data_IF_003318845703
#
_entry.id   IF_003318845703
#
_cell.length_a   1.000
_cell.length_b   1.000
_cell.length_c   1.000
_cell.angle_alpha   90.00
_cell.angle_beta   90.00
_cell.angle_gamma   90.00
#
_symmetry.space_group_name_H-M   'P 1'
#
loop_
_entity.id
_entity.type
_entity.pdbx_description
1 polymer ?
#
# COMPACT_ATOMS: atom_id res chain seq x y z
N UNK A 1 10.71 -28.40 9.28
CA UNK A 1 10.71 -28.00 6.97
C UNK A 1 9.53 -26.58 7.09
N UNK A 2 8.22 -27.15 7.66
CA UNK A 2 7.17 -26.37 7.80
C UNK A 2 7.44 -24.69 7.76
N UNK A 3 8.28 -24.43 9.17
CA UNK A 3 8.47 -22.87 9.27
C UNK A 3 9.20 -22.22 8.09
N UNK A 4 9.22 -22.83 7.07
CA UNK A 4 10.05 -22.23 5.67
C UNK A 4 9.18 -21.99 4.94
N UNK A 5 8.01 -21.90 4.76
CA UNK A 5 6.86 -21.95 3.96
C UNK A 5 6.35 -20.64 4.21
N UNK A 6 6.41 -20.01 2.74
CA UNK A 6 6.07 -18.37 3.17
C UNK A 6 3.87 -18.12 4.05
N UNK A 7 3.75 -18.98 3.81
CA UNK A 7 2.20 -18.93 3.93
C UNK A 7 2.27 -19.29 5.78
N UNK A 8 2.94 -19.51 6.23
CA UNK A 8 2.91 -20.05 7.51
C UNK A 8 3.37 -19.00 8.05
N UNK A 9 3.25 -18.29 9.29
CA UNK A 9 2.98 -17.50 10.17
C UNK A 9 3.66 -18.43 11.42
N UNK A 10 3.08 -19.22 12.26
CA UNK A 10 3.98 -19.97 13.20
C UNK A 10 3.63 -21.46 13.00
N UNK A 11 4.42 -22.28 13.21
CA UNK A 11 4.05 -23.42 14.08
C UNK A 11 4.68 -23.70 15.63
N UNK A 12 3.36 -24.29 16.12
CA UNK A 12 3.56 -24.63 17.33
C UNK A 12 3.24 -26.50 17.46
N UNK A 13 4.43 -27.28 17.82
CA UNK A 13 4.67 -29.09 17.79
C UNK A 13 4.55 -28.96 19.57
N UNK A 14 3.42 -29.73 19.83
CA UNK A 14 3.91 -30.27 20.79
C UNK A 14 3.06 -31.68 21.23
N UNK A 15 4.03 -32.72 22.49
CA UNK A 15 3.81 -34.22 21.97
C UNK A 15 2.78 -34.54 22.89
N UNK A 16 1.34 -34.98 22.67
CA UNK A 16 0.47 -35.77 23.92
C UNK A 16 0.64 -37.05 23.81
N UNK A 17 0.94 -37.33 25.06
CA UNK A 17 1.17 -38.75 25.53
C UNK A 17 -0.18 -39.61 25.54
N UNK A 18 0.12 -41.50 25.59
CA UNK A 18 1.33 -41.77 25.19
C UNK A 18 2.06 -41.45 23.48
N UNK A 19 0.99 -41.45 22.66
CA UNK A 19 1.74 -41.51 21.39
C UNK A 19 1.29 -40.47 19.96
N UNK A 20 1.17 -39.48 20.60
CA UNK A 20 0.15 -38.28 19.75
C UNK A 20 1.02 -37.18 19.66
N UNK A 21 1.57 -36.56 18.17
CA UNK A 21 1.77 -35.05 18.22
C UNK A 21 0.49 -34.22 17.54
N UNK A 22 0.42 -33.38 18.30
CA UNK A 22 -0.43 -32.25 17.97
C UNK A 22 0.42 -31.25 16.75
N UNK A 23 0.08 -30.33 16.16
CA UNK A 23 0.63 -29.56 14.93
C UNK A 23 -0.52 -28.33 15.12
N UNK A 24 0.05 -27.18 15.70
CA UNK A 24 -0.81 -26.14 15.40
C UNK A 24 -0.23 -25.14 14.25
N UNK A 25 -0.75 -24.27 13.40
CA UNK A 25 -0.35 -24.18 12.02
C UNK A 25 -1.02 -22.75 12.38
N UNK A 26 -0.80 -21.27 12.84
CA UNK A 26 -1.01 -20.26 11.91
C UNK A 26 -0.70 -20.03 10.30
N UNK A 27 -1.53 -19.56 10.07
CA UNK A 27 -1.33 -18.85 8.48
C UNK A 27 -1.25 -17.70 8.58
N UNK A 28 -0.85 -17.39 7.17
CA UNK A 28 -0.54 -15.46 7.01
C UNK A 28 -1.75 -14.57 6.30
N UNK A 29 -2.17 -13.74 6.25
CA UNK A 29 -3.34 -13.42 5.60
C UNK A 29 -2.62 -12.47 4.30
N UNK A 30 -3.00 -12.14 3.26
CA UNK A 30 -2.25 -11.68 2.57
C UNK A 30 -3.00 -9.84 2.78
N UNK A 31 -2.76 -8.98 2.33
CA UNK A 31 -3.21 -8.11 2.81
C UNK A 31 -2.76 -6.80 1.83
N UNK A 32 -1.25 -6.48 1.21
CA UNK A 32 -1.49 -5.57 0.20
C UNK A 32 -0.53 -6.33 -1.10
N UNK A 33 -1.06 -5.52 -2.06
CA UNK A 33 0.50 -5.97 -3.28
C UNK A 33 1.00 -5.17 -3.52
N UNK A 34 2.74 -5.35 -2.83
CA UNK A 34 3.76 -4.06 -3.21
C UNK A 34 4.28 -4.16 -4.44
N UNK A 35 5.08 -3.66 -5.00
CA UNK A 35 5.83 -3.82 -5.97
C UNK A 35 7.61 -3.53 -4.93
N UNK A 36 8.25 -4.72 -5.44
CA UNK A 36 9.24 -4.88 -4.65
C UNK A 36 10.30 -5.14 -5.86
N UNK A 37 11.55 -3.84 -6.03
CA UNK A 37 12.35 -4.22 -7.59
C UNK A 37 11.33 -4.18 -8.53
N UNK A 38 11.25 -4.98 -9.61
CA UNK A 38 10.41 -4.97 -10.66
C UNK A 38 9.74 -5.48 -10.98
N UNK A 39 8.57 -6.51 -9.60
CA UNK A 39 8.16 -7.57 -9.54
C UNK A 39 6.86 -7.18 -8.39
N UNK A 40 5.28 -7.43 -8.76
CA UNK A 40 4.38 -7.29 -7.33
C UNK A 40 4.13 -8.40 -6.75
N UNK A 41 4.34 -8.53 -5.70
CA UNK A 41 4.49 -9.54 -4.74
C UNK A 41 2.80 -9.33 -3.31
N UNK A 42 2.20 -10.20 -2.99
CA UNK A 42 1.19 -10.26 -1.53
C UNK A 42 2.12 -10.08 -0.52
N UNK A 43 2.09 -9.18 0.16
CA UNK A 43 2.39 -9.00 1.56
C UNK A 43 1.48 -9.09 2.47
N UNK A 44 1.99 -9.29 3.84
CA UNK A 44 0.93 -9.54 5.36
C UNK A 44 1.36 -8.58 5.95
N UNK A 45 0.64 -8.19 7.58
CA UNK A 45 1.01 -7.20 7.67
C UNK A 45 2.23 -6.84 8.74
N UNK A 46 2.88 -7.65 8.40
CA UNK A 46 4.42 -7.87 9.00
C UNK A 46 5.27 -7.87 8.16
N UNK A 47 4.94 -6.95 6.65
CA UNK A 47 5.46 -6.93 5.78
C UNK A 47 6.19 -7.97 4.58
N UNK A 48 6.08 -9.25 5.04
CA UNK A 48 6.07 -10.63 4.84
C UNK A 48 5.45 -11.14 3.63
N UNK A 49 6.53 -11.11 2.31
CA UNK A 49 6.36 -11.63 0.98
C UNK A 49 5.51 -12.77 1.30
N UNK A 50 4.44 -13.32 0.37
CA UNK A 50 3.57 -14.43 0.86
C UNK A 50 3.96 -15.27 -0.64
N UNK A 51 3.66 -14.49 -2.05
CA UNK A 51 3.44 -14.99 -3.54
C UNK A 51 3.27 -14.00 -4.40
N UNK A 52 3.78 -13.94 -5.64
CA UNK A 52 3.71 -13.06 -7.10
C UNK A 52 2.39 -12.53 -7.10
N UNK A 53 1.80 -11.37 -7.41
CA UNK A 53 0.41 -11.18 -7.80
C UNK A 53 0.92 -11.47 -8.87
N UNK A 54 -0.86 -11.48 -9.51
CA UNK A 54 -1.26 -11.49 -11.21
C UNK A 54 -1.50 -10.18 -11.59
N UNK A 55 -1.37 -10.08 -13.29
CA UNK A 55 -1.98 -8.69 -13.77
C UNK A 55 -3.31 -8.23 -13.04
N UNK A 56 -4.55 -9.00 -13.01
CA UNK A 56 -5.37 -9.05 -12.50
C UNK A 56 -5.44 -8.31 -11.50
N UNK A 57 -4.58 -9.26 -10.42
CA UNK A 57 -4.63 -8.20 -9.29
C UNK A 57 -4.02 -7.15 -9.09
N UNK A 58 -3.06 -6.87 -9.26
CA UNK A 58 -2.58 -5.78 -9.94
C UNK A 58 -3.26 -4.48 -10.18
N UNK A 59 -4.29 -4.71 -11.33
CA UNK A 59 -5.26 -3.96 -11.64
C UNK A 59 -6.23 -3.54 -10.79
N UNK A 60 -6.79 -4.84 -9.88
CA UNK A 60 -7.82 -4.95 -9.16
C UNK A 60 -7.86 -3.89 -7.41
N UNK A 61 -6.59 -3.76 -7.10
CA UNK A 61 -5.91 -3.75 -5.53
C UNK A 61 -5.23 -2.20 -5.99
N UNK A 62 -4.87 -1.58 -4.93
CA UNK A 62 -4.11 -0.14 -4.34
C UNK A 62 -2.83 -0.86 -4.27
N UNK A 63 -1.66 -0.47 -5.09
CA UNK A 63 -0.39 -1.06 -5.17
C UNK A 63 0.52 -0.30 -3.54
N UNK A 64 1.57 -0.84 -2.98
CA UNK A 64 2.35 -0.09 -2.02
C UNK A 64 3.49 -0.33 -2.45
N UNK A 65 4.00 1.27 -2.82
CA UNK A 65 5.25 1.09 -3.24
C UNK A 65 6.57 2.25 -2.42
N UNK A 66 7.75 1.35 -1.93
CA UNK A 66 9.03 1.77 -1.61
C UNK A 66 9.43 0.61 -0.61
N UNK A 67 8.87 -0.25 -0.22
CA UNK A 67 9.46 -1.41 0.59
C UNK A 67 10.57 -1.54 0.31
N UNK A 68 11.43 -1.72 1.24
CA UNK A 68 12.90 -2.13 1.27
C UNK A 68 13.64 -3.16 1.26
N UNK A 69 14.36 -4.44 0.81
CA UNK A 69 14.25 -5.71 0.96
C UNK A 69 15.10 -6.21 2.31
N UNK A 70 15.33 -5.22 3.23
CA UNK A 70 16.69 -4.90 3.84
C UNK A 70 16.02 -4.51 5.04
N UNK A 71 14.67 -3.85 5.17
CA UNK A 71 14.81 -2.46 5.85
C UNK A 71 13.31 -3.54 6.60
N UNK A 72 13.21 -4.45 7.56
CA UNK A 72 12.09 -4.99 8.07
C UNK A 72 11.08 -4.24 8.91
N UNK A 73 11.64 -3.00 9.95
CA UNK A 73 11.30 -2.41 10.66
C UNK A 73 10.39 -1.18 10.04
N UNK A 74 11.26 -0.86 9.03
CA UNK A 74 10.36 0.44 8.22
C UNK A 74 9.42 -0.22 7.43
N UNK A 75 9.85 -1.44 6.83
CA UNK A 75 8.48 -1.50 6.01
C UNK A 75 7.26 -2.26 6.45
N UNK A 76 7.44 -2.74 8.19
CA UNK A 76 5.89 -2.69 8.74
C UNK A 76 5.59 -2.12 8.93
N UNK A 77 6.27 -0.89 9.43
CA UNK A 77 6.12 0.59 9.51
C UNK A 77 5.01 1.21 8.56
N UNK A 78 5.48 1.08 7.07
CA UNK A 78 4.97 1.06 5.62
C UNK A 78 3.34 0.64 5.71
N UNK A 79 3.60 -0.41 5.89
CA UNK A 79 2.66 -1.44 5.94
C UNK A 79 1.18 -0.79 6.85
N UNK A 80 1.97 -0.35 7.86
CA UNK A 80 0.66 0.10 9.09
C UNK A 80 0.22 1.51 8.25
N UNK A 81 1.31 2.45 8.14
CA UNK A 81 0.44 3.74 7.53
C UNK A 81 -0.50 3.77 5.99
N UNK A 82 0.12 2.28 5.85
CA UNK A 82 -0.79 1.91 4.29
C UNK A 82 -2.17 1.72 4.99
N UNK A 83 -1.59 0.65 5.75
CA UNK A 83 -3.46 0.39 5.72
C UNK A 83 -4.50 1.65 7.11
N UNK A 84 -3.79 2.40 7.23
CA UNK A 84 -4.14 3.68 8.12
C UNK A 84 -4.78 4.56 6.87
N UNK A 85 -4.19 4.80 5.49
CA UNK A 85 -4.14 5.28 4.55
C UNK A 85 -5.87 4.62 3.63
N UNK A 86 -5.37 3.13 3.78
CA UNK A 86 -6.58 2.50 2.88
C UNK A 86 -7.89 3.06 3.57
N UNK A 87 -7.92 2.71 4.82
CA UNK A 87 -9.33 2.73 5.97
C UNK A 87 -9.62 4.10 6.22
N UNK A 88 -8.84 4.90 5.83
CA UNK A 88 -9.35 6.70 5.52
C UNK A 88 -9.76 7.35 4.48
N UNK A 89 -9.32 6.37 3.23
CA UNK A 89 -9.98 6.71 1.74
C UNK A 89 -10.95 5.75 1.54
N UNK A 90 -11.18 4.73 2.24
CA UNK A 90 -12.16 3.67 1.86
C UNK A 90 -13.10 4.61 2.67
N UNK A 91 -13.40 4.76 3.85
CA UNK A 91 -14.15 5.74 4.78
C UNK A 91 -14.85 7.20 3.64
N UNK A 92 -14.01 7.51 3.30
CA UNK A 92 -13.91 8.79 2.28
C UNK A 92 -14.38 8.68 0.92
N UNK A 93 -14.73 7.03 0.11
CA UNK A 93 -15.13 6.75 -1.21
C UNK A 93 -13.97 7.03 -1.73
N UNK A 94 -12.73 7.06 -1.73
CA UNK A 94 -11.93 8.07 -2.73
C UNK A 94 -10.90 6.41 -3.32
N UNK A 95 -11.20 5.44 -2.51
CA UNK A 95 -10.20 4.11 -3.13
C UNK A 95 -10.35 3.55 -4.82
N UNK A 96 -11.31 3.97 -5.40
CA UNK A 96 -11.57 3.83 -7.36
C UNK A 96 -11.02 4.88 -7.43
N UNK A 97 -10.62 5.95 -7.12
CA UNK A 97 -9.35 7.22 -7.96
C UNK A 97 -8.01 6.83 -7.48
N UNK A 98 -7.41 5.53 -6.90
CA UNK A 98 -6.27 5.85 -6.24
C UNK A 98 -5.68 4.37 -6.96
N UNK A 99 -4.58 4.54 -7.93
CA UNK A 99 -3.60 3.56 -8.19
C UNK A 99 -2.63 2.56 -7.49
N UNK A 100 -1.98 3.61 -6.41
CA UNK A 100 -0.75 3.40 -5.52
C UNK A 100 -0.66 4.50 -3.81
N UNK A 101 -0.26 3.74 -3.18
CA UNK A 101 0.56 4.16 -2.36
C UNK A 101 1.90 4.37 -2.33
N UNK A 102 2.51 5.69 -2.25
CA UNK A 102 4.21 5.40 -2.90
C UNK A 102 4.74 5.93 -1.23
N UNK A 103 5.22 5.11 -0.38
CA UNK A 103 5.76 5.33 1.09
C UNK A 103 7.07 4.72 0.87
N UNK A 104 7.64 5.22 0.06
CA UNK A 104 8.88 5.35 0.01
C UNK A 104 9.81 6.40 0.32
N UNK A 105 9.55 7.79 0.91
CA UNK A 105 9.22 8.14 2.27
C UNK A 105 8.20 8.25 3.29
N UNK A 106 8.43 8.30 4.20
CA UNK A 106 7.07 7.58 5.20
C UNK A 106 6.76 9.35 5.82
N UNK A 107 7.61 10.27 5.51
CA UNK A 107 7.84 11.47 6.15
C UNK A 107 6.75 12.42 5.18
N UNK A 108 6.34 11.65 4.14
CA UNK A 108 5.98 12.36 3.03
C UNK A 108 5.07 11.48 2.11
N UNK A 109 4.35 10.80 2.51
CA UNK A 109 2.91 9.59 1.86
C UNK A 109 2.40 10.82 0.66
N UNK A 110 2.76 9.95 -0.76
CA UNK A 110 2.23 10.27 -1.63
C UNK A 110 1.21 8.84 -2.07
N UNK A 111 0.12 9.32 -2.81
CA UNK A 111 -0.76 8.80 -3.36
C UNK A 111 -0.71 9.10 -5.05
N UNK A 112 -0.48 8.14 -5.72
CA UNK A 112 -0.50 7.87 -7.49
C UNK A 112 -2.16 7.57 -7.96
N UNK A 113 -2.73 8.77 -8.53
CA UNK A 113 -4.06 8.45 -9.03
C UNK A 113 -4.02 8.67 -10.30
N UNK A 114 -5.08 8.36 -11.55
CA UNK A 114 -5.30 8.89 -12.52
C UNK A 114 -6.28 9.03 -12.69
N UNK A 115 -6.39 10.11 -14.07
CA UNK A 115 -7.40 11.38 -14.59
C UNK A 115 -7.08 11.65 -15.46
N UNK A 116 -7.78 12.12 -16.64
CA UNK A 116 -7.98 11.87 -18.09
C UNK A 116 -6.83 11.36 -19.01
N UNK A 117 -6.99 9.92 -18.40
CA UNK A 117 -5.84 8.74 -18.95
C UNK A 117 -4.30 9.10 -18.51
N UNK A 118 -3.92 10.29 -17.29
CA UNK A 118 -2.50 10.84 -17.23
C UNK A 118 -2.35 10.28 -15.49
N UNK A 119 -1.49 9.68 -15.50
CA UNK A 119 -0.82 9.55 -14.14
C UNK A 119 -0.70 11.11 -13.43
N UNK A 120 -1.06 11.01 -11.93
CA UNK A 120 -1.00 12.45 -11.01
C UNK A 120 -0.27 11.58 -9.71
N UNK A 121 0.93 12.42 -9.23
CA UNK A 121 1.02 12.17 -8.03
C UNK A 121 0.59 13.42 -6.74
N UNK A 122 -0.10 12.65 -6.03
CA UNK A 122 -0.08 13.95 -4.85
C UNK A 122 0.32 13.33 -4.23
N UNK A 123 0.97 14.98 -3.54
CA UNK A 123 1.92 14.47 -1.69
C UNK A 123 1.14 15.30 -0.91
N UNK A 124 0.85 14.20 0.46
CA UNK A 124 -0.33 14.24 1.53
C UNK A 124 0.52 14.60 2.62
N UNK A 125 -0.56 15.62 3.54
CA UNK A 125 -0.32 15.80 5.16
C UNK A 125 -0.03 14.59 5.65
N UNK A 126 0.43 14.61 6.99
CA UNK A 126 0.42 13.70 7.76
C UNK A 126 -0.59 13.46 8.92
N UNK A 127 -1.73 14.72 8.45
CA UNK A 127 -3.08 14.37 9.33
C UNK A 127 -3.91 14.41 8.16
N UNK A 128 -5.39 13.94 8.70
CA UNK A 128 -6.37 14.68 7.81
C UNK A 128 -6.46 13.86 6.40
N UNK A 129 -5.62 12.30 5.93
CA UNK A 129 -5.23 12.08 4.57
C UNK A 129 -6.37 12.23 3.61
N UNK A 130 -7.85 11.92 4.00
CA UNK A 130 -9.26 11.52 3.92
C UNK A 130 -9.53 13.33 3.12
N UNK A 131 -9.29 14.00 3.74
CA UNK A 131 -9.67 15.62 3.25
C UNK A 131 -8.65 16.25 2.34
N UNK A 132 -6.92 15.66 2.91
CA UNK A 132 -6.18 16.45 1.87
C UNK A 132 -6.60 15.76 0.31
N UNK A 133 -6.67 14.85 0.33
CA UNK A 133 -6.79 13.65 -0.87
C UNK A 133 -7.88 14.25 -1.58
N UNK A 134 -8.97 14.32 -0.89
CA UNK A 134 -10.33 15.29 -1.33
C UNK A 134 -9.90 16.66 -2.08
N UNK A 135 -9.36 17.59 -1.53
CA UNK A 135 -9.48 18.84 -2.16
C UNK A 135 -7.87 18.38 -2.80
N UNK A 136 -7.30 17.73 -3.20
CA UNK A 136 -6.37 17.41 -4.07
C UNK A 136 -7.00 17.25 -5.82
N UNK A 137 -8.16 16.19 -5.31
CA UNK A 137 -9.24 15.77 -6.75
C UNK A 137 -9.71 16.57 -6.94
N UNK A 138 -10.65 17.28 -6.17
CA UNK A 138 -11.26 18.37 -6.77
C UNK A 138 -10.57 19.67 -7.69
N UNK A 139 -9.22 19.62 -6.96
CA UNK A 139 -8.17 20.85 -8.06
C UNK A 139 -7.81 19.56 -9.41
N UNK A 140 -7.97 18.37 -9.54
CA UNK A 140 -7.33 17.77 -10.32
C UNK A 140 -8.39 17.38 -11.68
N UNK A 141 -9.72 17.36 -10.88
CA UNK A 141 -11.32 16.65 -11.90
C UNK A 141 -11.11 17.19 -12.88
N UNK A 142 -10.86 16.16 -13.89
CA UNK A 142 -10.69 15.77 -15.68
C UNK A 142 -9.31 16.76 -15.84
N UNK A 143 -8.50 17.36 -15.13
CA UNK A 143 -7.08 18.07 -16.06
C UNK A 143 -6.20 17.51 -15.68
N UNK A 144 -5.96 15.95 -15.29
CA UNK A 144 -5.10 15.16 -15.56
C UNK A 144 -3.77 15.40 -16.51
N UNK A 145 -4.11 15.89 -17.63
CA UNK A 145 -3.13 16.37 -19.02
C UNK A 145 -2.50 18.34 -18.76
N UNK A 146 -3.08 18.36 -17.81
CA UNK A 146 -2.41 20.15 -17.67
C UNK A 146 -1.45 19.69 -16.21
N UNK A 147 -1.69 18.47 -15.39
CA UNK A 147 -1.23 18.36 -13.83
C UNK A 147 -0.34 17.26 -14.30
N UNK A 148 0.81 17.68 -13.51
CA UNK A 148 1.77 16.57 -13.15
C UNK A 148 1.82 15.85 -11.77
N UNK A 149 1.63 16.94 -10.57
CA UNK A 149 1.83 16.65 -9.46
C UNK A 149 0.99 17.95 -8.66
N UNK A 150 0.34 17.18 -7.27
CA UNK A 150 -0.30 18.15 -6.49
C UNK A 150 0.03 17.54 -5.36
N UNK A 151 0.65 19.11 -4.38
CA UNK A 151 1.05 18.89 -3.09
C UNK A 151 0.21 19.45 -2.00
N UNK A 152 -0.99 18.42 -1.26
CA UNK A 152 -1.65 19.03 -0.39
C UNK A 152 -1.85 18.48 0.97
N UNK A 153 -0.36 19.23 1.45
CA UNK A 153 -0.08 19.26 2.76
C UNK A 153 -0.90 20.44 3.83
N UNK A 154 -1.23 21.42 3.23
CA UNK A 154 -2.32 22.46 4.14
C UNK A 154 -3.45 22.46 3.01
N UNK A 155 -4.10 23.77 3.50
CA UNK A 155 -4.95 24.24 3.58
C UNK A 155 -5.80 24.44 1.77
N UNK A 156 -4.48 24.78 1.10
CA UNK A 156 -4.88 24.81 -0.03
C UNK A 156 -3.58 24.13 -1.15
N UNK A 157 -3.96 23.55 -1.75
CA UNK A 157 -3.47 22.32 -3.09
C UNK A 157 -2.31 23.23 -3.83
N UNK A 158 -1.24 22.58 -3.77
CA UNK A 158 -0.27 23.53 -4.97
C UNK A 158 -0.11 22.61 -5.92
N UNK A 159 -0.22 23.44 -7.19
CA UNK A 159 -0.40 22.30 -8.53
C UNK A 159 0.66 22.45 -8.98
N UNK A 160 1.69 21.36 -9.54
CA UNK A 160 2.55 21.43 -10.96
C UNK A 160 1.90 21.35 -11.90
N UNK A 161 2.07 21.83 -13.14
CA UNK A 161 2.16 21.88 -14.49
C UNK A 161 2.79 20.84 -15.10
N UNK A 162 2.40 19.83 -16.17
CA UNK A 162 3.42 19.52 -17.46
C UNK A 162 4.23 20.72 -17.78
N UNK A 163 4.83 20.38 -18.04
CA UNK A 163 5.86 21.39 -19.58
C UNK A 163 5.58 20.16 -20.52
N UNK A 164 4.74 22.02 -21.28
CA UNK A 164 4.29 21.39 -22.80
C UNK A 164 5.18 21.10 -23.91
#
# INVERSE_FOLDING_TARGET
>A
QLEKEPMIKSVIVSRKLPDSITVRITERKPKFIARIAESYFWIDEEARILKKATDEQIKNNVILIGLEERDVDKNKQRVTLADKMYAEFSQAGLLNRIRAFNLSNLYEPKVIVEDSGEIVTVALGRENLGYSLRKALEVLDGRGKEIESIISQGGYPIVRFRKL
#
